data_IF_047481526874
#
_entry.id   IF_047481526874
#
_cell.length_a   1.000
_cell.length_b   1.000
_cell.length_c   1.000
_cell.angle_alpha   90.00
_cell.angle_beta   90.00
_cell.angle_gamma   90.00
#
_symmetry.space_group_name_H-M   'P 1'
#
loop_
_entity.id
_entity.type
_entity.pdbx_description
1 polymer ?
#
# COMPACT_ATOMS: atom_id res chain seq x y z
N UNK A 1 -32.74 -3.64 14.63
CA UNK A 1 -32.19 -2.52 13.84
C UNK A 1 -31.04 -1.88 13.65
N UNK A 2 -30.33 -1.68 12.86
CA UNK A 2 -28.68 -2.06 12.66
C UNK A 2 -27.79 -0.61 13.19
N UNK A 3 -27.08 -0.13 14.14
CA UNK A 3 -26.94 0.95 14.63
C UNK A 3 -26.05 1.91 13.69
N UNK A 4 -25.75 3.02 14.06
CA UNK A 4 -25.52 3.93 12.99
C UNK A 4 -24.06 3.63 13.72
N UNK A 5 -23.19 3.17 14.19
CA UNK A 5 -22.07 2.61 14.84
C UNK A 5 -21.60 1.61 14.16
N UNK A 6 -22.66 0.81 13.79
CA UNK A 6 -22.16 -0.52 12.94
C UNK A 6 -22.29 0.21 11.43
N UNK A 7 -22.85 1.21 10.57
CA UNK A 7 -23.20 1.57 9.56
C UNK A 7 -21.92 2.35 9.44
N UNK A 8 -21.65 3.16 10.33
CA UNK A 8 -20.25 3.59 10.27
C UNK A 8 -19.33 2.50 10.18
N UNK A 9 -18.96 1.81 10.94
CA UNK A 9 -17.71 0.32 10.72
C UNK A 9 -17.53 -0.05 9.18
N UNK A 10 -18.98 -0.19 8.84
CA UNK A 10 -18.94 -0.68 7.61
C UNK A 10 -18.56 -0.11 6.07
N UNK A 11 -19.13 1.38 6.25
CA UNK A 11 -18.56 2.28 5.63
C UNK A 11 -17.14 2.42 5.67
N UNK A 12 -16.55 2.35 6.69
CA UNK A 12 -15.06 2.96 7.02
C UNK A 12 -13.80 1.62 6.06
N UNK A 13 -14.76 0.88 6.58
CA UNK A 13 -14.09 -0.81 5.64
C UNK A 13 -14.17 -0.80 4.51
N UNK A 14 -15.35 -0.19 4.02
CA UNK A 14 -15.52 -0.22 1.94
C UNK A 14 -14.14 0.79 1.76
N UNK A 15 -14.20 1.59 2.61
CA UNK A 15 -13.33 3.50 1.87
C UNK A 15 -11.96 2.51 2.56
N UNK A 16 -11.36 2.08 3.37
CA UNK A 16 -9.87 1.54 3.34
C UNK A 16 -9.54 0.51 2.17
N UNK A 17 -10.78 -0.36 1.93
CA UNK A 17 -10.42 -1.52 1.19
C UNK A 17 -10.21 -0.58 -0.30
N UNK A 18 -10.88 0.22 -0.46
CA UNK A 18 -10.82 0.66 -2.04
C UNK A 18 -9.80 1.83 -2.02
N UNK A 19 -9.12 2.29 -0.54
CA UNK A 19 -8.02 3.55 -0.58
C UNK A 19 -6.77 2.36 -1.09
N UNK A 20 -6.79 1.24 0.00
CA UNK A 20 -5.30 0.40 0.15
C UNK A 20 -5.94 -0.50 -0.39
N UNK A 21 -6.51 -0.93 -1.62
CA UNK A 21 -6.37 -2.27 -2.38
C UNK A 21 -5.46 -1.96 -3.62
N UNK A 22 -5.78 -3.56 -4.07
CA UNK A 22 -4.88 -3.73 -5.19
C UNK A 22 -4.36 -2.72 -6.18
N UNK A 23 -3.33 -2.27 -6.44
CA UNK A 23 -2.99 -1.41 -7.07
C UNK A 23 -2.95 -2.53 -8.69
N UNK A 24 -3.87 -2.10 -9.45
CA UNK A 24 -4.28 -2.60 -10.93
C UNK A 24 -3.13 -1.66 -12.15
N UNK A 25 -2.37 -2.07 -12.62
CA UNK A 25 -1.23 -1.11 -13.93
C UNK A 25 -1.44 -1.59 -14.75
N UNK A 26 -1.43 -1.70 -16.14
CA UNK A 26 -1.48 -1.78 -17.23
C UNK A 26 -1.03 -1.32 -18.76
N UNK A 27 -0.51 -1.25 -19.47
CA UNK A 27 -0.64 -0.79 -20.76
C UNK A 27 -0.83 -1.62 -21.75
N UNK A 28 -1.71 -0.91 -22.81
CA UNK A 28 -2.57 -1.99 -24.18
C UNK A 28 -2.02 -1.00 -24.95
N UNK A 29 -2.08 -1.67 -26.19
CA UNK A 29 -1.50 -1.12 -27.39
C UNK A 29 -2.50 -2.46 -28.52
N UNK A 30 -2.94 -1.21 -29.60
CA UNK A 30 -4.38 -1.50 -30.61
C UNK A 30 -3.36 -0.98 -31.69
N UNK A 31 -3.20 -2.32 -32.63
CA UNK A 31 -2.39 -1.89 -34.15
C UNK A 31 -3.52 -2.32 -35.31
N UNK A 32 -3.59 -1.52 -36.10
CA UNK A 32 -4.71 -1.87 -37.11
C UNK A 32 -3.69 -1.75 -38.70
N UNK A 33 -3.97 -2.64 -39.33
CA UNK A 33 -2.80 -2.94 -40.48
C UNK A 33 -4.04 -3.86 -41.38
N UNK A 34 -4.32 -3.07 -42.30
CA UNK A 34 -5.12 -2.92 -43.17
C UNK A 34 -6.93 -3.30 -43.04
N UNK A 35 -7.67 -3.96 -42.97
CA UNK A 35 -8.53 -4.68 -42.18
C UNK A 35 -8.69 -5.18 -41.17
N UNK A 36 -7.26 -5.51 -40.42
CA UNK A 36 -7.12 -6.55 -39.20
C UNK A 36 -7.08 -5.24 -38.11
N UNK A 37 -7.39 -5.87 -37.20
CA UNK A 37 -7.42 -4.96 -36.06
C UNK A 37 -6.94 -6.13 -35.05
N UNK A 38 -5.45 -5.67 -34.31
CA UNK A 38 -5.02 -7.02 -33.16
C UNK A 38 -4.55 -5.88 -31.81
N UNK A 39 -4.95 -6.69 -30.80
CA UNK A 39 -4.42 -5.85 -29.72
C UNK A 39 -3.77 -6.85 -28.49
N UNK A 40 -2.48 -6.33 -27.69
CA UNK A 40 -1.60 -7.00 -26.54
C UNK A 40 -2.22 -5.74 -25.41
N UNK A 41 -1.88 -6.24 -24.26
CA UNK A 41 -1.37 -5.49 -23.32
C UNK A 41 -0.80 -6.64 -21.90
N UNK A 42 -0.38 -5.62 -21.01
CA UNK A 42 0.00 -6.15 -19.65
C UNK A 42 -0.68 -5.55 -18.65
N UNK A 43 -1.15 -6.40 -17.72
CA UNK A 43 -1.56 -6.06 -16.33
C UNK A 43 -0.44 -6.54 -15.18
N UNK A 44 -0.17 -5.80 -14.41
CA UNK A 44 0.22 -6.21 -13.11
C UNK A 44 0.20 -5.37 -12.23
N UNK A 45 -0.08 -6.29 -11.01
CA UNK A 45 -0.94 -6.06 -9.57
C UNK A 45 -0.31 -5.49 -8.57
N UNK A 46 0.07 -4.67 -7.96
CA UNK A 46 1.02 -4.54 -6.88
C UNK A 46 0.36 -4.76 -5.67
N UNK A 47 0.66 -5.73 -4.39
CA UNK A 47 0.27 -6.26 -3.56
C UNK A 47 0.90 -5.67 -2.23
N UNK A 48 0.31 -5.58 -0.98
CA UNK A 48 0.91 -5.28 0.26
C UNK A 48 2.30 -6.75 0.26
N UNK A 49 3.47 -6.24 0.95
CA UNK A 49 4.26 -7.59 1.44
C UNK A 49 3.50 -8.37 2.47
N UNK A 50 4.12 -9.34 2.53
CA UNK A 50 3.60 -10.45 3.41
C UNK A 50 3.95 -9.74 4.85
N UNK A 51 2.64 -10.07 5.97
CA UNK A 51 2.17 -9.79 7.47
C UNK A 51 3.71 -9.81 7.97
N UNK A 52 4.40 -10.73 7.99
CA UNK A 52 5.73 -11.30 8.29
C UNK A 52 6.84 -11.01 7.68
N UNK A 53 6.87 -10.24 6.88
CA UNK A 53 8.29 -9.87 5.72
C UNK A 53 8.85 -8.71 6.09
N UNK A 54 10.37 -9.06 6.86
CA UNK A 54 11.20 -8.18 7.27
C UNK A 54 11.62 -7.44 6.71
N UNK A 55 11.65 -5.93 7.11
CA UNK A 55 12.17 -5.44 6.26
C UNK A 55 13.91 -4.86 6.69
N UNK A 56 14.66 -5.32 5.61
CA UNK A 56 15.86 -4.86 5.66
C UNK A 56 16.67 -3.28 5.11
N UNK A 57 17.46 -2.61 6.54
CA UNK A 57 17.92 -2.00 5.92
C UNK A 57 19.50 -1.55 6.26
N UNK A 58 20.39 -0.95 5.15
CA UNK A 58 22.09 -0.74 5.46
C UNK A 58 22.09 -0.05 6.40
N UNK A 59 22.89 -0.28 7.56
CA UNK A 59 23.79 0.36 8.33
C UNK A 59 25.26 0.53 8.21
N UNK A 60 25.82 1.69 8.59
CA UNK A 60 26.79 2.55 8.38
C UNK A 60 27.29 1.30 9.37
N UNK A 61 28.85 0.22 9.59
CA UNK A 61 29.20 -0.36 10.57
C UNK A 61 30.62 0.41 11.09
N UNK A 62 30.59 1.37 10.21
CA UNK A 62 32.07 2.47 11.14
C UNK A 62 33.53 2.30 10.31
N UNK A 63 33.10 0.99 9.77
CA UNK A 63 34.88 0.23 9.22
C UNK A 63 34.82 1.23 7.55
N UNK A 64 35.64 1.80 7.47
CA UNK A 64 35.89 2.04 6.09
C UNK A 64 37.41 1.48 5.81
N UNK A 65 36.99 1.15 4.29
CA UNK A 65 37.76 1.26 3.37
C UNK A 65 38.41 2.29 2.66
N UNK A 66 39.52 1.74 1.59
CA UNK A 66 39.92 2.54 0.93
C UNK A 66 40.33 3.89 0.89
N UNK A 67 41.63 4.11 1.91
CA UNK A 67 42.01 5.48 2.56
C UNK A 67 41.16 6.08 3.24
N UNK A 68 39.61 5.54 3.59
CA UNK A 68 38.51 6.20 4.40
C UNK A 68 37.71 6.65 3.48
N UNK A 69 37.33 6.49 2.20
CA UNK A 69 36.70 6.95 1.32
C UNK A 69 35.13 6.16 1.20
N UNK A 70 35.03 4.65 1.68
CA UNK A 70 33.80 4.13 1.80
C UNK A 70 33.77 3.40 2.89
N UNK A 71 32.48 3.76 3.47
CA UNK A 71 32.13 3.04 4.83
C UNK A 71 31.55 1.91 4.37
N UNK A 72 32.02 0.60 5.34
CA UNK A 72 31.39 -0.50 5.01
C UNK A 72 29.90 -0.13 5.78
N UNK A 73 28.81 -0.79 4.86
CA UNK A 73 27.60 -1.21 5.30
C UNK A 73 27.40 -2.79 5.91
N UNK A 74 26.47 -2.49 6.56
CA UNK A 74 25.07 -4.18 7.10
C UNK A 74 24.57 -4.40 6.91
N UNK A 75 23.59 -5.19 6.51
CA UNK A 75 21.98 -5.27 6.20
C UNK A 75 21.72 -5.63 7.54
N UNK A 76 20.76 -5.15 8.49
CA UNK A 76 20.21 -4.98 9.45
C UNK A 76 18.52 -5.08 9.41
N UNK A 77 17.77 -6.01 10.21
CA UNK A 77 16.74 -6.28 10.42
C UNK A 77 16.10 -4.65 10.82
N UNK A 78 14.74 -4.57 10.49
CA UNK A 78 14.05 -3.29 10.85
C UNK A 78 12.87 -3.07 11.04
N UNK A 79 12.41 -4.16 11.66
CA UNK A 79 11.21 -4.59 11.65
C UNK A 79 10.18 -5.42 10.16
N UNK A 80 8.96 -5.27 10.50
CA UNK A 80 8.14 -5.82 9.90
C UNK A 80 7.95 -4.71 8.21
N UNK A 81 7.45 -5.24 7.00
CA UNK A 81 7.77 -4.40 5.64
C UNK A 81 6.31 -3.67 5.52
N UNK A 82 5.03 -4.45 6.40
CA UNK A 82 3.85 -4.04 6.42
C UNK A 82 3.78 -2.92 7.64
N UNK A 83 4.26 -2.69 8.58
CA UNK A 83 4.09 -2.07 9.78
C UNK A 83 3.66 -0.22 9.77
N UNK A 84 4.45 0.36 8.55
CA UNK A 84 4.23 1.56 8.67
C UNK A 84 2.92 1.83 7.41
N UNK A 85 2.53 0.56 6.46
CA UNK A 85 1.31 0.69 5.92
C UNK A 85 0.48 0.35 6.75
N UNK A 86 0.39 -0.50 7.76
CA UNK A 86 -1.04 -0.95 8.62
C UNK A 86 -0.81 0.61 9.73
N UNK A 87 0.06 1.08 9.84
CA UNK A 87 -0.46 2.30 10.52
C UNK A 87 -1.28 2.96 10.19
N UNK A 88 -1.10 3.19 8.79
CA UNK A 88 -1.40 4.62 7.85
C UNK A 88 -3.04 3.67 7.61
N UNK A 89 -3.01 2.40 7.11
CA UNK A 89 -4.90 1.95 6.62
C UNK A 89 -5.40 2.04 7.95
N UNK A 90 -4.91 2.29 9.44
CA UNK A 90 -5.64 1.88 10.80
C UNK A 90 -6.06 3.65 11.17
N UNK A 91 -5.25 4.33 11.05
CA UNK A 91 -5.38 6.04 10.92
C UNK A 91 -6.49 6.76 9.99
N UNK A 92 -6.17 6.36 8.63
CA UNK A 92 -7.37 5.72 7.83
C UNK A 92 -8.70 5.41 8.09
N UNK A 93 -9.01 4.49 8.90
CA UNK A 93 -10.03 3.61 9.49
C UNK A 93 -10.51 4.66 10.41
N UNK A 94 -10.08 5.29 11.61
CA UNK A 94 -10.57 5.97 12.75
C UNK A 94 -10.52 7.09 11.90
N UNK A 95 -10.47 8.02 11.04
CA UNK A 95 -10.37 9.29 10.67
C UNK A 95 -11.92 8.97 9.65
N UNK A 96 -12.01 8.06 8.70
CA UNK A 96 -13.04 7.44 8.07
C UNK A 96 -13.90 7.14 9.22
N UNK A 97 -14.53 6.66 9.52
CA UNK A 97 -15.12 5.97 10.68
C UNK A 97 -15.93 7.05 11.55
N UNK A 98 -15.09 8.31 11.93
CA UNK A 98 -15.28 9.57 12.76
C UNK A 98 -16.35 10.03 11.82
N UNK A 99 -15.62 9.93 10.91
CA UNK A 99 -16.25 11.45 9.94
C UNK A 99 -17.81 10.42 9.44
N UNK A 100 -18.40 9.22 9.17
CA UNK A 100 -19.35 8.91 8.94
C UNK A 100 -20.01 8.72 9.95
N UNK A 101 -19.87 8.23 11.23
CA UNK A 101 -20.42 8.62 12.54
C UNK A 101 -21.27 10.16 12.97
N UNK A 102 -19.89 11.08 12.61
CA UNK A 102 -20.67 12.14 12.57
C UNK A 102 -21.86 12.64 11.89
N UNK A 103 -21.82 12.61 10.22
CA UNK A 103 -22.78 12.89 9.32
C UNK A 103 -24.42 12.10 9.46
N UNK A 104 -23.83 10.67 10.34
CA UNK A 104 -24.91 9.80 10.72
C UNK A 104 -25.66 10.38 11.77
N UNK A 105 -25.14 11.26 12.97
CA UNK A 105 -25.75 11.78 13.96
C UNK A 105 -26.37 13.07 13.66
N UNK A 106 -25.88 13.66 12.94
CA UNK A 106 -26.22 14.87 12.00
C UNK A 106 -27.82 14.70 11.29
N UNK A 107 -28.22 13.28 10.82
CA UNK A 107 -29.53 12.54 10.48
C UNK A 107 -30.42 12.82 11.66
#
# INVERSE_FOLDING_TARGET
MISNEQIAHDLAMAYVNNRHGAEVSGDFSVETSGDNVSGSGTVATSRLPDVDAIRMIKVGTGEKYFFGLIERTEEVEAGFAVTRTFEKMIQDYHSAYARFLELLEQK
#
